data_IF_834554422276
#
_entry.id   IF_834554422276
#
_cell.length_a   1.000
_cell.length_b   1.000
_cell.length_c   1.000
_cell.angle_alpha   90.00
_cell.angle_beta   90.00
_cell.angle_gamma   90.00
#
_symmetry.space_group_name_H-M   'P 1'
#
loop_
_entity.id
_entity.type
_entity.pdbx_description
1 polymer ?
#
# COMPACT_ATOMS: atom_id res chain seq x y z
N UNK A 1 25.16 7.50 43.30
CA UNK A 1 24.79 6.61 42.48
C UNK A 1 26.21 6.10 41.73
N UNK A 2 26.98 5.00 41.34
CA UNK A 2 28.25 5.23 40.87
C UNK A 2 28.04 5.67 39.03
N UNK A 3 28.66 5.90 38.09
CA UNK A 3 28.46 6.23 36.43
C UNK A 3 28.76 4.47 36.46
N UNK A 4 29.02 3.55 36.77
CA UNK A 4 28.93 2.45 36.35
C UNK A 4 26.47 1.66 36.17
N UNK A 5 26.93 2.26 37.27
CA UNK A 5 24.85 1.95 37.92
C UNK A 5 23.78 2.75 36.62
N UNK A 6 24.36 3.93 36.50
CA UNK A 6 23.57 4.63 35.20
C UNK A 6 23.84 4.37 33.91
N UNK A 7 25.03 3.43 33.59
CA UNK A 7 25.26 3.07 32.20
C UNK A 7 24.51 2.01 32.13
N UNK A 8 24.76 1.25 33.21
CA UNK A 8 23.93 -0.51 33.47
C UNK A 8 22.32 -0.03 33.15
N UNK A 9 21.60 0.61 33.99
CA UNK A 9 20.31 1.41 33.80
C UNK A 9 19.97 1.71 32.78
N UNK A 10 20.92 2.53 31.71
CA UNK A 10 20.31 2.96 30.32
C UNK A 10 20.79 2.09 29.37
N UNK A 11 21.36 0.77 29.59
CA UNK A 11 21.24 -0.48 28.66
C UNK A 11 20.16 -0.82 28.98
N UNK A 12 19.74 -1.61 30.03
CA UNK A 12 18.44 -1.89 30.10
C UNK A 12 17.13 -1.44 29.48
N UNK A 13 17.18 -0.12 29.84
CA UNK A 13 16.20 0.36 29.44
C UNK A 13 16.15 0.77 28.05
N UNK A 14 16.92 0.62 27.05
CA UNK A 14 17.09 0.18 25.45
C UNK A 14 16.51 -1.08 25.47
N UNK A 15 16.95 -2.28 25.77
CA UNK A 15 16.56 -3.20 25.86
C UNK A 15 14.78 -3.40 26.00
N UNK A 16 14.25 -3.03 27.19
CA UNK A 16 13.05 -2.48 27.42
C UNK A 16 12.34 -1.86 26.33
N UNK A 17 12.71 -0.54 26.16
CA UNK A 17 11.82 0.05 24.93
C UNK A 17 12.00 -0.49 23.61
N UNK A 18 12.89 -1.27 23.15
CA UNK A 18 12.70 -2.01 21.88
C UNK A 18 11.96 -2.98 22.13
N UNK A 19 11.64 -3.94 23.07
CA UNK A 19 11.22 -4.73 23.41
C UNK A 19 9.91 -4.57 23.15
N UNK A 20 9.21 -3.65 24.16
CA UNK A 20 8.04 -3.38 24.95
C UNK A 20 7.88 -2.16 23.97
N UNK A 21 7.91 -1.21 23.17
CA UNK A 21 7.64 -0.20 22.50
C UNK A 21 7.63 -0.41 20.93
N UNK A 22 9.17 -0.37 20.25
CA UNK A 22 9.60 -0.29 19.08
C UNK A 22 9.00 -1.87 18.21
N UNK A 23 9.23 -2.94 18.76
CA UNK A 23 8.67 -4.35 18.22
C UNK A 23 7.08 -4.39 18.23
N UNK A 24 6.24 -3.51 18.83
CA UNK A 24 4.88 -3.25 19.19
C UNK A 24 4.47 -2.72 18.03
N UNK A 25 5.08 -1.38 18.08
CA UNK A 25 5.04 -0.48 16.57
C UNK A 25 5.19 -0.67 15.54
N UNK A 26 6.56 -2.10 15.20
CA UNK A 26 6.32 -2.42 13.91
C UNK A 26 6.04 -3.59 13.48
N UNK A 27 5.04 -3.59 14.39
CA UNK A 27 4.34 -4.90 13.82
C UNK A 27 3.00 -4.25 13.67
N UNK A 28 2.85 -3.27 14.09
CA UNK A 28 1.09 -2.26 13.75
C UNK A 28 1.39 -1.43 12.57
N UNK A 29 2.76 -1.59 12.00
CA UNK A 29 3.18 -0.99 10.80
C UNK A 29 3.31 -1.53 10.19
N UNK A 30 3.20 -3.28 9.95
CA UNK A 30 3.49 -4.15 8.84
C UNK A 30 2.19 -4.19 8.07
N UNK A 31 0.81 -4.31 9.78
CA UNK A 31 0.09 -4.50 9.50
C UNK A 31 -0.60 -3.30 8.60
N UNK A 32 -0.34 -2.14 8.95
CA UNK A 32 -0.90 -0.89 8.56
C UNK A 32 -0.39 -1.12 6.94
N UNK A 33 0.96 -1.70 6.76
CA UNK A 33 1.38 -1.60 5.13
C UNK A 33 0.96 -2.88 4.48
N UNK A 34 0.44 -3.72 5.16
CA UNK A 34 -0.23 -4.81 4.49
C UNK A 34 -2.06 -4.34 3.92
N UNK A 35 -2.65 -3.56 4.70
CA UNK A 35 -3.75 -2.83 4.36
C UNK A 35 -3.47 -2.06 3.09
N UNK A 36 -2.47 -1.32 3.25
CA UNK A 36 -2.25 -0.29 2.07
C UNK A 36 -2.16 -1.13 0.58
N UNK A 37 -1.36 -2.00 0.66
CA UNK A 37 -0.81 -3.08 -0.22
C UNK A 37 -2.48 -3.85 -0.63
N UNK A 38 -2.96 -4.15 0.00
CA UNK A 38 -4.45 -4.63 -0.29
C UNK A 38 -4.97 -3.46 -0.82
N UNK A 39 -5.11 -2.41 -0.72
CA UNK A 39 -5.55 -1.46 -1.01
C UNK A 39 -4.85 -1.07 -2.67
N UNK A 40 -4.15 -0.61 -2.67
CA UNK A 40 -3.79 -0.95 -4.27
C UNK A 40 -3.62 -1.61 -4.75
N UNK A 41 -4.08 -2.91 -4.54
CA UNK A 41 -4.29 -3.94 -5.39
C UNK A 41 -5.79 -3.91 -5.93
N UNK A 42 -6.37 -3.36 -4.59
CA UNK A 42 -8.00 -3.57 -5.09
C UNK A 42 -8.54 -2.48 -6.15
N UNK A 43 -7.42 -1.10 -6.11
CA UNK A 43 -7.71 0.03 -6.97
C UNK A 43 -7.01 -0.58 -8.64
N UNK A 44 -6.40 -1.19 -8.38
CA UNK A 44 -5.49 -1.53 -9.57
C UNK A 44 -6.69 -2.70 -10.65
N UNK A 45 -7.61 -3.31 -9.30
CA UNK A 45 -8.28 -4.68 -10.18
C UNK A 45 -9.45 -3.23 -10.71
N UNK A 46 -10.08 -2.97 -9.54
CA UNK A 46 -11.01 -1.50 -10.13
C UNK A 46 -10.75 -1.01 -11.82
N UNK A 47 -9.62 -0.33 -11.99
CA UNK A 47 -8.71 0.54 -12.99
C UNK A 47 -8.69 -0.52 -14.46
N UNK A 48 -8.84 -1.67 -13.95
CA UNK A 48 -8.30 -2.77 -15.02
C UNK A 48 -9.89 -3.06 -15.65
N UNK A 49 -10.77 -3.34 -14.80
CA UNK A 49 -12.07 -3.34 -15.40
C UNK A 49 -12.79 -2.27 -15.90
N UNK A 50 -12.08 -1.03 -15.38
CA UNK A 50 -12.82 0.09 -16.44
C UNK A 50 -12.16 0.51 -17.53
N UNK A 51 -10.84 -0.06 -17.33
CA UNK A 51 -10.08 0.51 -18.96
C UNK A 51 -10.42 -0.98 -20.07
N UNK A 52 -10.58 -2.08 -19.69
CA UNK A 52 -11.45 -3.24 -20.63
C UNK A 52 -12.98 -2.80 -20.98
N UNK A 53 -13.69 -2.05 -20.48
CA UNK A 53 -15.24 -1.61 -20.89
C UNK A 53 -14.73 -0.51 -21.41
N UNK A 54 -13.51 0.66 -21.65
CA UNK A 54 -13.68 1.53 -21.99
C UNK A 54 -13.40 1.06 -23.11
N UNK A 55 -12.17 -0.03 -23.23
CA UNK A 55 -11.77 -0.51 -24.98
C UNK A 55 -12.84 -1.30 -25.41
N UNK A 56 -14.11 -1.80 -25.24
CA UNK A 56 -14.69 -2.80 -25.41
C UNK A 56 -15.95 -1.44 -26.23
N UNK A 57 -15.81 -0.34 -25.55
CA UNK A 57 -16.86 0.65 -25.99
C UNK A 57 -16.40 1.34 -27.65
N UNK A 58 -14.86 1.10 -27.20
CA UNK A 58 -13.92 2.06 -28.44
C UNK A 58 -13.83 0.79 -29.67
N UNK A 59 -14.34 -0.34 -29.44
CA UNK A 59 -13.99 -1.56 -30.38
C UNK A 59 -15.58 -1.58 -31.04
N UNK A 60 -16.56 -1.33 -30.50
CA UNK A 60 -18.18 -1.30 -30.53
C UNK A 60 -18.43 -0.17 -31.51
N UNK A 61 -17.39 1.55 -30.94
CA UNK A 61 -17.53 2.96 -31.80
C UNK A 61 -17.12 2.10 -33.19
N UNK A 62 -16.15 1.90 -33.26
CA UNK A 62 -15.27 1.40 -34.43
C UNK A 62 -16.10 0.47 -35.67
N UNK A 63 -16.55 -0.37 -35.29
CA UNK A 63 -17.30 -1.39 -35.99
C UNK A 63 -18.95 -0.81 -36.41
N UNK A 64 -19.18 0.69 -35.87
CA UNK A 64 -20.29 1.25 -36.09
C UNK A 64 -19.68 2.17 -37.57
N UNK A 65 -21.06 2.00 -38.41
CA UNK A 65 -20.69 2.91 -40.05
C UNK A 65 -20.64 4.33 -39.94
N UNK A 66 -20.82 5.50 -38.52
CA UNK A 66 -21.14 6.73 -38.26
C UNK A 66 -20.45 6.85 -37.47
N UNK A 67 -19.53 6.09 -36.53
CA UNK A 67 -18.63 6.92 -34.72
C UNK A 67 -17.25 6.43 -35.25
N UNK A 68 -16.80 5.77 -36.55
CA UNK A 68 -15.38 5.27 -36.34
C UNK A 68 -14.17 6.03 -35.73
N UNK A 69 -14.31 6.92 -35.90
CA UNK A 69 -13.15 7.64 -35.30
C UNK A 69 -13.95 8.78 -34.21
N UNK A 70 -14.29 7.57 -33.18
CA UNK A 70 -14.25 7.95 -32.19
C UNK A 70 -13.32 6.79 -31.57
N UNK A 71 -13.24 5.78 -32.13
CA UNK A 71 -12.32 4.04 -31.72
C UNK A 71 -10.92 4.78 -31.24
N UNK A 72 -10.26 5.30 -32.37
CA UNK A 72 -9.17 5.57 -32.52
C UNK A 72 -8.43 6.52 -31.70
N UNK A 73 -8.28 6.48 -30.59
CA UNK A 73 -7.66 6.76 -29.34
C UNK A 73 -6.75 5.89 -27.82
#
# INVERSE_FOLDING_TARGET
MSRTDEVHRITENVYKSIMEQFNPCLRNFIAMGKSYEKALTSVTFAAKGYFDALVRMGEMASESQGSKDLGES
#
